data_IF_079830620447
#
_entry.id   IF_079830620447
#
_cell.length_a   1.000
_cell.length_b   1.000
_cell.length_c   1.000
_cell.angle_alpha   90.00
_cell.angle_beta   90.00
_cell.angle_gamma   90.00
#
_symmetry.space_group_name_H-M   'P 1'
#
loop_
_entity.id
_entity.type
_entity.pdbx_description
1 polymer ?
#
# COMPACT_ATOMS: atom_id res chain seq x y z
N UNK A 1 5.61 16.01 -6.60
CA UNK A 1 5.44 16.12 -5.59
C UNK A 1 6.86 16.51 -5.13
N UNK A 2 6.93 17.35 -4.09
CA UNK A 2 8.06 18.39 -3.77
C UNK A 2 8.90 17.58 -3.02
N UNK A 3 8.64 16.56 -2.20
CA UNK A 3 9.23 15.60 -1.52
C UNK A 3 9.96 14.71 -2.38
N UNK A 4 9.65 13.69 -2.93
CA UNK A 4 10.60 12.95 -4.01
C UNK A 4 11.70 13.01 -4.91
N UNK A 5 12.71 12.22 -4.40
CA UNK A 5 13.95 11.65 -5.00
C UNK A 5 13.97 10.51 -5.28
N UNK A 6 14.97 9.92 -6.43
CA UNK A 6 14.76 8.72 -7.06
C UNK A 6 13.77 9.01 -8.64
N UNK A 7 13.91 7.61 -9.30
CA UNK A 7 12.93 7.22 -10.52
C UNK A 7 11.94 6.40 -9.70
N UNK A 8 11.00 6.71 -9.90
CA UNK A 8 9.72 5.63 -9.83
C UNK A 8 9.63 4.64 -10.81
N UNK A 9 9.45 3.32 -10.89
CA UNK A 9 9.34 2.64 -11.76
C UNK A 9 8.50 1.54 -11.13
N UNK A 10 7.59 0.96 -12.03
CA UNK A 10 6.80 -0.57 -12.09
C UNK A 10 7.89 -1.24 -13.26
N UNK A 11 8.30 -2.86 -12.41
CA UNK A 11 8.85 -3.94 -13.14
C UNK A 11 7.42 -4.44 -13.33
N UNK A 12 7.22 -5.32 -14.10
CA UNK A 12 6.26 -6.65 -14.24
C UNK A 12 6.84 -7.57 -14.99
N UNK A 13 6.23 -8.57 -14.67
CA UNK A 13 6.63 -10.18 -15.11
C UNK A 13 5.01 -10.10 -15.11
N UNK A 14 5.21 -10.51 -16.81
CA UNK A 14 4.26 -11.38 -17.75
C UNK A 14 3.95 -12.61 -17.65
N UNK A 15 2.59 -12.93 -17.10
CA UNK A 15 3.53 -15.08 -17.25
C UNK A 15 2.37 -15.37 -18.40
N UNK A 16 2.64 -15.63 -19.46
CA UNK A 16 1.85 -16.43 -20.75
C UNK A 16 1.55 -17.70 -20.00
N UNK A 17 0.05 -17.95 -20.08
CA UNK A 17 -0.88 -18.77 -20.21
C UNK A 17 -0.68 -20.39 -21.16
N UNK A 18 0.11 -21.17 -20.27
CA UNK A 18 0.37 -22.38 -21.05
C UNK A 18 -0.69 -23.90 -21.15
N UNK A 19 -1.35 -24.14 -22.36
CA UNK A 19 -2.44 -24.96 -22.23
C UNK A 19 -1.88 -25.93 -23.63
N UNK A 20 -2.91 -26.67 -23.56
CA UNK A 20 -3.13 -27.95 -24.85
C UNK A 20 -3.99 -27.38 -25.45
N UNK A 21 -3.89 -27.30 -26.96
CA UNK A 21 -5.08 -27.05 -27.53
C UNK A 21 -6.14 -28.38 -27.77
N UNK A 22 -6.67 -27.83 -28.91
CA UNK A 22 -7.70 -29.46 -29.69
C UNK A 22 -7.24 -30.15 -29.72
N UNK A 23 -5.80 -30.18 -30.77
CA UNK A 23 -4.74 -30.96 -31.21
C UNK A 23 -3.72 -31.45 -30.14
N UNK A 24 -3.91 -31.36 -29.29
CA UNK A 24 -3.10 -31.53 -28.14
C UNK A 24 -1.66 -31.43 -28.55
N UNK A 25 -1.46 -30.31 -28.92
CA UNK A 25 0.02 -29.35 -29.00
C UNK A 25 -0.11 -28.60 -27.59
N UNK A 26 1.00 -28.03 -27.11
CA UNK A 26 1.47 -26.75 -26.61
C UNK A 26 1.19 -25.88 -27.07
N UNK A 27 0.30 -24.82 -26.66
CA UNK A 27 0.03 -23.59 -27.40
C UNK A 27 -0.02 -22.34 -25.91
N UNK A 28 -0.29 -21.20 -26.20
CA UNK A 28 0.39 -20.42 -25.00
C UNK A 28 -0.96 -19.01 -25.49
N UNK A 29 -1.45 -18.37 -24.39
CA UNK A 29 -2.11 -17.10 -24.62
C UNK A 29 -1.18 -16.14 -23.83
N UNK A 30 -0.52 -14.66 -24.47
CA UNK A 30 -0.27 -13.54 -24.44
C UNK A 30 -1.29 -12.62 -24.23
N UNK A 31 -2.61 -12.56 -24.87
CA UNK A 31 -3.63 -11.88 -24.34
C UNK A 31 -3.70 -11.38 -23.05
N UNK A 32 -4.08 -10.21 -22.32
CA UNK A 32 -4.31 -9.99 -21.48
C UNK A 32 -3.21 -10.75 -20.68
N UNK A 33 -2.11 -10.87 -20.21
CA UNK A 33 -1.33 -12.09 -19.43
C UNK A 33 -1.43 -11.62 -17.83
N UNK A 34 -1.90 -12.39 -16.79
CA UNK A 34 -1.72 -12.03 -15.75
C UNK A 34 -0.44 -11.47 -15.47
N UNK A 35 0.16 -10.53 -14.39
CA UNK A 35 1.59 -9.93 -14.13
C UNK A 35 1.28 -10.06 -12.82
N UNK A 36 2.45 -10.67 -12.20
CA UNK A 36 2.85 -9.83 -10.90
C UNK A 36 3.96 -8.85 -10.91
N UNK A 37 3.98 -7.69 -10.10
CA UNK A 37 4.66 -6.54 -10.26
C UNK A 37 5.36 -6.17 -8.96
N UNK A 38 6.53 -5.81 -8.86
CA UNK A 38 7.65 -4.50 -8.02
C UNK A 38 7.25 -3.37 -8.18
N UNK A 39 7.17 -2.08 -7.37
CA UNK A 39 7.40 -1.17 -7.55
C UNK A 39 8.79 -0.57 -7.11
N UNK A 40 9.71 0.29 -7.38
CA UNK A 40 10.76 0.81 -6.86
C UNK A 40 10.81 2.65 -6.92
N UNK A 41 11.21 3.17 -5.58
CA UNK A 41 10.80 4.35 -5.45
C UNK A 41 9.95 5.24 -5.66
N UNK A 42 8.72 4.57 -4.97
CA UNK A 42 7.59 4.94 -5.28
C UNK A 42 6.67 4.38 -3.66
N UNK A 43 7.19 5.58 -3.02
CA UNK A 43 7.15 5.44 -1.29
C UNK A 43 5.96 5.67 -0.74
N UNK A 44 4.44 5.87 -1.97
CA UNK A 44 3.05 5.59 -1.45
C UNK A 44 2.77 4.73 -2.45
N UNK A 45 2.49 2.94 -1.70
CA UNK A 45 2.20 1.87 -2.44
C UNK A 45 0.57 2.26 -2.88
N UNK A 46 0.08 1.40 -4.29
CA UNK A 46 -1.02 1.47 -4.93
C UNK A 46 -1.96 0.84 -3.99
N UNK A 47 -1.91 -0.15 -2.82
CA UNK A 47 -2.70 -0.40 -1.95
C UNK A 47 -3.03 0.25 -0.85
N UNK A 48 -2.50 1.66 -0.41
CA UNK A 48 -2.73 2.82 0.16
C UNK A 48 -4.05 3.09 0.06
N UNK A 49 -4.70 3.66 0.38
CA UNK A 49 -6.06 4.71 0.41
C UNK A 49 -5.37 6.22 0.89
N UNK A 50 -5.47 6.93 -0.04
CA UNK A 50 -5.09 8.59 -0.25
C UNK A 50 -6.22 8.76 0.48
N UNK A 51 -5.64 9.66 1.57
CA UNK A 51 -6.43 10.38 2.54
C UNK A 51 -6.32 12.25 2.12
N UNK A 52 -4.96 12.54 1.51
CA UNK A 52 -5.19 13.42 0.64
C UNK A 52 -3.97 14.09 0.03
N UNK A 53 -4.23 14.00 -1.35
CA UNK A 53 -3.16 13.92 -2.24
C UNK A 53 -2.19 15.22 -2.59
N UNK A 54 -2.62 16.60 -2.08
CA UNK A 54 -2.36 17.79 -2.33
C UNK A 54 -0.87 17.32 -1.57
N UNK A 55 -0.85 17.07 -0.09
CA UNK A 55 0.36 16.96 1.06
C UNK A 55 0.56 15.66 1.08
N UNK A 56 -0.02 14.61 0.44
CA UNK A 56 0.98 13.36 -0.15
C UNK A 56 0.50 12.17 1.61
N UNK A 57 -0.66 12.47 1.74
CA UNK A 57 -1.21 12.03 3.13
C UNK A 57 -1.82 10.52 2.87
N UNK A 58 -1.66 9.34 3.44
CA UNK A 58 -2.27 7.99 3.07
C UNK A 58 -2.23 7.13 4.24
N UNK A 59 -3.20 6.39 4.24
CA UNK A 59 -3.46 5.09 5.36
C UNK A 59 -2.44 4.05 5.07
N UNK A 60 -1.86 3.22 6.16
CA UNK A 60 -1.49 2.40 6.04
C UNK A 60 -2.21 1.04 6.72
N UNK A 61 -1.86 -0.49 6.05
CA UNK A 61 -2.71 -1.49 6.35
C UNK A 61 -2.45 -1.69 7.84
N UNK A 62 -3.11 -2.54 9.13
CA UNK A 62 -3.47 -2.27 10.07
C UNK A 62 -2.33 -2.76 10.76
N UNK A 63 -1.74 -4.09 10.27
CA UNK A 63 -0.72 -4.81 11.18
C UNK A 63 0.55 -4.94 10.31
N UNK A 64 1.78 -4.65 10.95
CA UNK A 64 3.24 -4.25 10.96
C UNK A 64 3.75 -4.97 11.34
N UNK A 65 4.53 -6.14 10.13
CA UNK A 65 5.40 -7.40 11.03
C UNK A 65 6.97 -6.94 10.32
N UNK A 66 7.90 -6.44 10.84
CA UNK A 66 9.61 -6.42 10.22
C UNK A 66 10.09 -7.65 10.61
N UNK A 67 9.92 -8.77 9.41
CA UNK A 67 10.68 -9.88 9.21
C UNK A 67 12.03 -10.11 8.93
N UNK A 68 12.80 -9.17 8.79
CA UNK A 68 13.86 -9.40 8.94
C UNK A 68 14.66 -7.71 8.49
N UNK A 69 16.40 -6.97 9.44
CA UNK A 69 16.25 -5.88 8.65
C UNK A 69 16.13 -5.17 7.12
N UNK A 70 15.66 -4.19 7.10
CA UNK A 70 14.68 -3.59 5.36
C UNK A 70 14.11 -4.64 4.92
N UNK A 71 13.51 -5.38 5.81
CA UNK A 71 11.99 -5.98 5.43
C UNK A 71 10.89 -5.95 6.35
N UNK A 72 9.92 -5.27 5.95
CA UNK A 72 8.58 -5.33 6.43
C UNK A 72 7.61 -5.37 5.69
N UNK A 73 6.70 -6.39 6.39
CA UNK A 73 5.39 -7.06 5.91
C UNK A 73 3.78 -6.42 6.38
N UNK A 74 2.75 -6.09 5.96
CA UNK A 74 1.63 -5.41 6.21
C UNK A 74 0.66 -6.33 5.91
N UNK A 75 -0.29 -6.65 6.71
CA UNK A 75 -1.44 -7.42 6.71
C UNK A 75 -1.06 -8.62 5.89
N UNK A 76 0.41 -9.29 6.47
CA UNK A 76 0.94 -10.61 5.72
C UNK A 76 0.97 -10.87 4.21
N UNK A 77 0.43 -9.64 3.53
CA UNK A 77 0.85 -9.46 1.95
C UNK A 77 1.25 -8.46 1.19
N UNK A 78 1.66 -7.44 2.07
CA UNK A 78 2.21 -6.15 1.49
C UNK A 78 3.35 -5.98 2.15
N UNK A 79 4.63 -6.21 0.96
CA UNK A 79 5.98 -6.40 1.19
C UNK A 79 6.57 -4.31 1.22
N UNK A 80 7.16 -4.17 2.02
CA UNK A 80 7.98 -2.68 2.21
C UNK A 80 9.76 -3.35 1.84
N UNK A 81 10.61 -3.39 1.41
CA UNK A 81 11.93 -3.49 1.56
C UNK A 81 12.76 -2.04 1.36
N UNK A 82 13.73 -1.81 2.23
CA UNK A 82 13.95 -0.19 2.19
C UNK A 82 15.47 -0.59 3.13
N UNK A 83 15.83 0.52 3.17
CA UNK A 83 17.98 0.38 3.81
C UNK A 83 17.42 0.85 5.66
N UNK A 84 16.91 -0.24 6.11
CA UNK A 84 17.18 -0.06 7.46
C UNK A 84 18.24 0.90 8.39
N UNK A 85 19.34 1.58 7.60
CA UNK A 85 20.42 2.49 8.66
C UNK A 85 19.80 3.71 7.98
N UNK A 86 18.98 3.97 7.19
CA UNK A 86 18.15 5.47 7.44
C UNK A 86 17.21 5.73 8.15
N UNK A 87 16.22 6.91 8.28
CA UNK A 87 15.37 7.03 9.25
C UNK A 87 14.08 6.79 8.68
N UNK A 88 12.74 6.69 9.25
CA UNK A 88 12.15 5.72 8.89
C UNK A 88 11.21 6.21 7.90
N UNK A 89 11.17 5.38 6.69
CA UNK A 89 10.22 5.39 5.41
C UNK A 89 8.97 6.12 5.46
N UNK A 90 8.00 6.08 6.36
CA UNK A 90 7.01 7.15 5.97
C UNK A 90 7.08 7.29 8.35
N UNK A 91 6.59 8.18 8.13
CA UNK A 91 6.38 9.21 9.75
C UNK A 91 4.19 9.16 10.18
N UNK A 92 4.38 9.31 10.92
CA UNK A 92 2.70 9.41 11.41
C UNK A 92 2.13 10.93 10.86
N UNK A 93 1.36 11.31 10.25
CA UNK A 93 0.28 12.60 10.57
C UNK A 93 -0.29 12.87 11.83
N UNK A 94 -0.26 13.92 12.45
CA UNK A 94 -0.62 14.36 14.02
C UNK A 94 -2.08 14.83 13.34
N UNK A 95 -2.91 14.50 14.17
CA UNK A 95 -4.62 15.04 14.74
C UNK A 95 -5.21 16.07 14.28
N UNK A 96 -4.07 17.06 14.07
CA UNK A 96 -4.24 18.62 14.28
C UNK A 96 -3.78 18.49 12.30
N UNK A 97 -2.83 18.35 11.88
CA UNK A 97 -2.13 17.87 10.62
C UNK A 97 -3.33 17.51 9.69
N UNK A 98 -3.72 16.48 9.68
CA UNK A 98 -4.85 15.97 9.26
C UNK A 98 -5.92 16.23 9.12
N UNK A 99 -6.61 16.68 10.18
CA UNK A 99 -8.04 17.89 10.37
C UNK A 99 -8.03 19.27 9.44
N UNK A 100 -6.79 19.95 9.76
CA UNK A 100 -6.27 21.25 8.70
C UNK A 100 -6.27 20.68 7.10
N UNK A 101 -5.77 19.92 6.83
CA UNK A 101 -5.83 18.97 5.15
C UNK A 101 -7.39 18.53 5.18
N UNK A 102 -7.85 18.34 6.04
CA UNK A 102 -9.70 17.40 5.79
C UNK A 102 -10.38 19.43 5.37
N UNK A 103 -10.20 20.03 6.43
CA UNK A 103 -10.75 21.65 6.37
C UNK A 103 -10.88 22.02 5.46
N UNK A 104 -9.51 22.00 4.96
CA UNK A 104 -8.88 22.86 3.61
C UNK A 104 -9.28 22.31 2.36
N UNK A 105 -9.26 20.79 1.97
CA UNK A 105 -10.11 20.15 1.15
C UNK A 105 -11.71 20.54 0.91
N UNK A 106 -12.04 20.36 2.10
CA UNK A 106 -13.84 20.90 2.00
C UNK A 106 -14.32 22.08 1.95
N UNK A 107 -13.20 23.51 2.55
CA UNK A 107 -13.71 24.45 2.04
C UNK A 107 -13.32 24.94 0.72
N UNK A 108 -13.25 24.21 -0.50
CA UNK A 108 -13.13 24.18 -1.98
C UNK A 108 -14.81 24.01 -1.99
N UNK A 109 -15.71 23.70 -1.52
CA UNK A 109 -17.22 23.42 -2.03
C UNK A 109 -17.70 25.25 -2.11
N UNK A 110 -18.32 25.07 -3.18
CA UNK A 110 -18.67 26.02 -3.89
C UNK A 110 -20.25 26.28 -3.89
N UNK A 111 -21.31 25.41 -3.23
CA UNK A 111 -22.20 25.31 -2.98
C UNK A 111 -22.73 26.06 -1.21
N UNK A 112 -23.36 27.21 -1.53
CA UNK A 112 -23.35 27.57 0.03
C UNK A 112 -23.74 26.89 1.17
N UNK A 113 -24.89 26.60 1.23
CA UNK A 113 -25.64 25.41 1.77
C UNK A 113 -25.05 24.29 2.23
N UNK A 114 -24.29 24.13 1.43
CA UNK A 114 -23.32 22.64 2.09
C UNK A 114 -22.05 23.03 2.56
N UNK A 115 -21.55 23.87 1.90
CA UNK A 115 -20.15 24.54 2.75
C UNK A 115 -20.72 24.71 4.23
N UNK A 116 -21.59 25.99 4.58
CA UNK A 116 -22.33 25.81 5.96
C UNK A 116 -22.51 24.48 6.60
N UNK A 117 -22.89 23.83 6.27
CA UNK A 117 -23.31 22.40 6.81
C UNK A 117 -21.98 22.02 7.35
N UNK A 118 -21.41 21.74 6.35
CA UNK A 118 -19.89 21.21 6.29
C UNK A 118 -18.93 21.66 7.38
N UNK A 119 -19.38 23.14 7.32
CA UNK A 119 -18.49 23.84 8.64
C UNK A 119 -18.90 23.73 9.90
N UNK A 120 -20.16 23.32 9.75
CA UNK A 120 -21.05 22.90 11.29
C UNK A 120 -20.41 21.95 11.81
N UNK A 121 -20.62 20.93 10.89
CA UNK A 121 -19.70 19.16 11.02
C UNK A 121 -18.10 19.42 11.62
N UNK A 122 -17.61 20.25 10.57
CA UNK A 122 -16.27 19.98 11.58
C UNK A 122 -15.57 20.62 12.16
N UNK A 123 -16.67 21.71 13.00
CA UNK A 123 -16.26 22.88 13.96
C UNK A 123 -16.67 21.70 15.23
N UNK A 124 -17.95 21.17 15.19
CA UNK A 124 -18.33 20.24 15.77
C UNK A 124 -17.33 18.73 16.15
N UNK A 125 -17.00 18.16 15.55
CA UNK A 125 -15.89 17.19 15.11
C UNK A 125 -14.46 18.01 15.91
N UNK A 126 -13.98 18.77 15.54
CA UNK A 126 -12.95 19.77 15.84
C UNK A 126 -12.83 19.90 17.54
N UNK A 127 -14.39 20.13 18.02
CA UNK A 127 -14.21 20.81 19.28
C UNK A 127 -14.77 19.34 20.54
N UNK A 128 -14.69 18.01 19.86
CA UNK A 128 -14.97 17.00 20.37
C UNK A 128 -13.44 16.51 20.73
N UNK A 129 -12.86 16.82 19.90
CA UNK A 129 -11.08 16.52 19.93
C UNK A 129 -10.50 16.85 20.98
N UNK A 130 -9.68 15.93 22.36
CA UNK A 130 -9.44 16.73 22.87
C UNK A 130 -7.85 17.58 22.63
N UNK A 131 -7.85 18.86 22.75
CA UNK A 131 -6.45 19.25 22.71
C UNK A 131 -5.25 18.57 23.11
N UNK A 132 -4.95 17.64 24.13
CA UNK A 132 -4.49 16.71 24.23
C UNK A 132 -3.98 15.81 23.03
N UNK A 133 -4.66 15.83 22.27
CA UNK A 133 -5.06 14.75 21.11
C UNK A 133 -4.59 15.56 19.84
N UNK A 134 -4.23 16.32 19.89
CA UNK A 134 -4.21 17.12 18.57
C UNK A 134 -2.63 16.97 18.11
N UNK A 135 -1.83 16.73 18.98
CA UNK A 135 -0.17 16.46 18.64
C UNK A 135 -0.16 14.90 18.48
N UNK A 136 -1.07 13.81 18.68
CA UNK A 136 -1.21 12.45 18.92
C UNK A 136 -1.65 12.22 16.99
N UNK A 137 -0.82 10.42 16.80
CA UNK A 137 -0.79 10.39 15.51
C UNK A 137 -2.67 10.20 15.16
N UNK A 138 -2.65 10.79 14.01
CA UNK A 138 -3.70 10.49 13.38
C UNK A 138 -4.39 9.22 12.29
N UNK A 139 -5.32 8.69 12.79
CA UNK A 139 -6.29 7.91 12.17
C UNK A 139 -7.55 7.67 11.10
N UNK A 140 -7.62 7.29 10.34
CA UNK A 140 -8.59 7.01 9.34
C UNK A 140 -9.81 6.47 9.91
N UNK A 141 -10.39 7.48 10.55
CA UNK A 141 -11.52 7.24 11.31
C UNK A 141 -13.21 7.53 10.68
N UNK A 142 -14.41 7.38 11.24
CA UNK A 142 -15.67 8.08 10.29
C UNK A 142 -15.67 9.61 10.72
N UNK A 143 -16.59 10.50 10.56
CA UNK A 143 -17.36 11.66 10.54
C UNK A 143 -17.18 12.23 9.24
N UNK A 144 -16.70 13.28 8.74
CA UNK A 144 -16.79 14.14 7.57
C UNK A 144 -14.84 14.57 7.23
N UNK A 145 -14.41 14.62 8.82
CA UNK A 145 -13.08 14.43 8.37
C UNK A 145 -12.21 13.72 7.95
N UNK A 146 -13.10 12.44 8.44
CA UNK A 146 -12.49 11.27 8.16
C UNK A 146 -11.22 11.01 9.26
N UNK A 147 -11.04 11.81 10.41
CA UNK A 147 -9.55 11.54 11.21
C UNK A 147 -10.41 11.45 12.69
N UNK A 148 -9.56 10.41 13.06
CA UNK A 148 -9.64 10.22 14.72
C UNK A 148 -8.37 10.11 15.42
N UNK A 149 -8.09 10.19 17.03
CA UNK A 149 -7.13 10.39 17.41
C UNK A 149 -6.70 9.03 18.25
N UNK A 150 -7.79 7.89 17.86
CA UNK A 150 -7.75 6.51 18.10
C UNK A 150 -7.28 5.56 17.12
N UNK A 151 -7.22 4.50 17.69
CA UNK A 151 -7.10 3.51 16.25
C UNK A 151 -8.19 2.33 16.40
N UNK A 152 -9.37 3.22 16.85
CA UNK A 152 -10.42 2.06 16.87
C UNK A 152 -11.59 3.04 17.75
N UNK A 153 -12.92 2.12 17.77
CA UNK A 153 -14.24 2.84 18.06
C UNK A 153 -15.08 1.77 19.16
N UNK A 154 -15.61 2.74 19.74
CA UNK A 154 -16.10 1.49 20.58
C UNK A 154 -15.94 0.31 21.77
N UNK A 155 -14.56 0.34 21.97
CA UNK A 155 -14.12 -0.96 22.26
C UNK A 155 -13.55 -1.78 20.94
N UNK A 156 -13.40 -1.44 20.41
CA UNK A 156 -12.93 -2.14 19.03
C UNK A 156 -11.18 -1.81 18.52
N UNK A 157 -10.61 -2.33 18.47
CA UNK A 157 -9.11 -1.70 18.53
C UNK A 157 -8.83 -2.37 17.33
N UNK A 158 -8.05 -1.09 16.51
CA UNK A 158 -7.26 -1.41 15.71
C UNK A 158 -8.30 -1.99 14.25
N UNK A 159 -9.22 -0.89 14.48
CA UNK A 159 -10.10 -0.76 13.11
C UNK A 159 -9.53 0.16 12.12
N UNK A 160 -9.35 1.07 12.63
CA UNK A 160 -8.81 2.23 11.94
C UNK A 160 -7.66 2.64 11.80
N UNK A 161 -7.01 2.55 9.93
CA UNK A 161 -5.56 2.59 9.80
C UNK A 161 -5.19 3.96 9.77
N UNK A 162 -3.89 3.94 10.00
CA UNK A 162 -2.71 5.22 11.12
C UNK A 162 -2.99 6.10 9.73
N UNK A 163 -2.83 7.45 9.32
CA UNK A 163 -2.31 8.10 8.49
C UNK A 163 -1.60 8.71 8.90
N UNK A 164 -0.30 8.32 7.60
CA UNK A 164 1.28 8.59 7.17
C UNK A 164 1.66 9.55 6.15
N UNK A 165 2.60 9.95 6.30
CA UNK A 165 3.45 10.92 5.14
C UNK A 165 4.69 10.36 4.67
N UNK A 166 5.17 10.57 3.70
CA UNK A 166 6.38 10.03 3.37
C UNK A 166 7.49 10.89 4.10
N UNK A 167 8.52 10.42 5.01
CA UNK A 167 9.34 10.75 5.36
C UNK A 167 10.48 11.40 4.54
N UNK A 168 10.72 12.78 3.97
CA UNK A 168 11.69 13.26 3.19
C UNK A 168 13.10 12.86 3.47
N UNK A 169 13.63 12.59 5.13
CA UNK A 169 15.00 12.11 5.37
C UNK A 169 15.05 11.14 5.10
N UNK A 170 13.89 10.60 5.07
CA UNK A 170 14.80 8.29 3.99
C UNK A 170 15.53 8.62 2.72
N UNK A 171 15.26 9.71 2.60
CA UNK A 171 15.89 9.97 0.63
C UNK A 171 16.96 9.87 0.95
N UNK A 172 18.54 9.22 0.63
CA UNK A 172 19.28 9.52 -0.23
C UNK A 172 19.74 10.16 -0.55
N UNK A 173 20.03 11.48 -0.75
CA UNK A 173 20.28 12.61 -2.61
C UNK A 173 21.54 12.50 -2.49
N UNK A 174 22.57 11.37 -1.85
CA UNK A 174 23.65 11.53 -2.46
C UNK A 174 24.08 10.49 -4.03
N UNK A 175 23.48 9.31 -3.54
CA UNK A 175 22.84 8.64 -4.60
C UNK A 175 22.28 9.14 -5.52
N UNK A 176 23.09 8.15 -6.54
CA UNK A 176 22.47 8.53 -8.39
C UNK A 176 21.06 8.29 -8.06
N UNK A 177 19.57 9.33 -9.30
CA UNK A 177 18.45 9.30 -9.39
C UNK A 177 17.77 7.49 -9.60
N UNK A 178 18.97 6.57 -10.38
CA UNK A 178 18.89 5.74 -10.56
C UNK A 178 18.91 4.63 -9.66
N UNK A 179 19.45 4.79 -8.13
CA UNK A 179 19.50 4.14 -7.13
C UNK A 179 17.92 3.90 -6.83
N UNK A 180 17.92 2.38 -6.17
CA UNK A 180 16.50 1.68 -5.65
C UNK A 180 16.99 2.25 -4.41
N UNK A 181 15.87 3.01 -3.57
CA UNK A 181 16.38 3.10 -2.10
C UNK A 181 14.94 3.01 -1.69
N UNK A 182 13.94 2.39 -2.37
CA UNK A 182 12.24 1.28 -1.28
C UNK A 182 12.10 0.79 -3.06
N UNK A 183 11.56 -0.51 -2.24
CA UNK A 183 10.60 -1.24 -3.55
C UNK A 183 9.52 -1.70 -2.34
N UNK A 184 8.27 -1.95 -3.24
CA UNK A 184 7.27 -2.32 -2.51
C UNK A 184 6.32 -3.56 -3.77
N UNK A 185 5.71 -4.34 -2.93
CA UNK A 185 5.25 -5.02 -3.82
C UNK A 185 3.65 -6.00 -3.35
N UNK A 186 2.66 -6.77 -3.76
CA UNK A 186 2.25 -7.56 -2.90
C UNK A 186 2.58 -8.87 -3.16
N UNK A 187 2.04 -9.92 -2.67
CA UNK A 187 2.57 -11.42 -2.23
C UNK A 187 2.03 -12.15 -0.53
N UNK A 188 1.11 -12.60 -1.06
CA UNK A 188 0.52 -13.30 0.36
C UNK A 188 1.43 -14.44 0.97
N UNK A 189 1.85 -14.15 1.43
CA UNK A 189 2.58 -14.83 2.67
C UNK A 189 2.35 -16.48 2.98
N UNK A 190 0.78 -16.36 3.34
CA UNK A 190 0.07 -17.69 3.64
C UNK A 190 0.14 -18.77 2.48
N UNK A 191 1.28 -19.65 2.53
CA UNK A 191 1.13 -20.58 1.32
C UNK A 191 0.21 -21.44 1.02
N UNK A 192 -0.36 -21.99 2.24
CA UNK A 192 -1.41 -23.26 2.38
C UNK A 192 -2.78 -22.17 1.63
N UNK A 193 -3.22 -21.25 1.85
CA UNK A 193 -3.92 -20.73 1.13
C UNK A 193 -3.71 -20.22 -0.48
N UNK A 194 -2.59 -19.87 -0.56
CA UNK A 194 -1.98 -19.80 -1.97
C UNK A 194 -2.34 -21.13 -2.42
N UNK A 195 -1.34 -21.98 -2.24
CA UNK A 195 -2.09 -23.57 -2.43
C UNK A 195 -3.54 -24.07 -2.66
N UNK A 196 -4.47 -23.30 -2.45
CA UNK A 196 -5.85 -23.59 -2.42
C UNK A 196 -6.26 -23.30 -3.47
N UNK A 197 -5.53 -21.79 -3.71
CA UNK A 197 -5.71 -20.84 -4.84
C UNK A 197 -5.65 -21.35 -6.37
N UNK A 198 -4.11 -21.91 -6.16
CA UNK A 198 -3.68 -22.86 -7.00
C UNK A 198 -4.23 -24.16 -7.86
N UNK A 199 -5.00 -25.14 -6.07
CA UNK A 199 -5.51 -26.19 -6.83
C UNK A 199 -6.99 -25.40 -7.62
N UNK A 200 -8.25 -25.05 -6.72
CA UNK A 200 -9.01 -24.38 -7.51
C UNK A 200 -9.03 -23.74 -9.03
N UNK A 201 -8.05 -23.05 -9.38
CA UNK A 201 -7.48 -22.60 -10.44
C UNK A 201 -7.38 -23.98 -11.11
N UNK A 202 -6.58 -24.77 -10.88
CA UNK A 202 -6.38 -26.13 -11.74
C UNK A 202 -8.07 -26.82 -12.38
N UNK A 203 -9.19 -27.09 -11.21
CA UNK A 203 -10.01 -27.38 -10.93
C UNK A 203 -11.00 -27.09 -12.00
N UNK A 204 -11.21 -25.95 -11.96
CA UNK A 204 -11.40 -24.68 -12.61
C UNK A 204 -11.04 -24.84 -14.53
N UNK A 205 -9.68 -25.30 -14.60
CA UNK A 205 -9.38 -25.32 -15.93
C UNK A 205 -9.74 -27.00 -16.64
N UNK A 206 -9.94 -27.58 -15.95
CA UNK A 206 -10.59 -28.59 -16.36
C UNK A 206 -11.75 -28.36 -16.88
N UNK A 207 -12.76 -27.45 -16.86
CA UNK A 207 -13.94 -26.95 -17.25
C UNK A 207 -13.72 -26.57 -18.71
N UNK A 208 -12.61 -26.16 -19.27
CA UNK A 208 -12.85 -25.36 -20.32
C UNK A 208 -12.56 -24.33 -20.64
N UNK A 209 -11.80 -23.91 -19.29
CA UNK A 209 -11.29 -22.21 -19.34
C UNK A 209 -10.12 -22.11 -19.99
N UNK A 210 -9.97 -21.08 -20.77
CA UNK A 210 -8.54 -20.55 -21.21
C UNK A 210 -7.61 -19.47 -20.58
N UNK A 211 -7.76 -19.49 -19.50
CA UNK A 211 -6.84 -18.85 -18.16
C UNK A 211 -5.83 -19.81 -18.05
N UNK A 212 -4.57 -19.33 -17.75
CA UNK A 212 -3.51 -19.77 -17.01
C UNK A 212 -3.51 -19.74 -15.94
N UNK A 213 -2.60 -20.77 -14.87
CA UNK A 213 -2.80 -20.79 -13.32
C UNK A 213 -1.07 -20.56 -12.79
N UNK A 214 -0.43 -20.18 -13.98
CA UNK A 214 0.78 -20.01 -13.91
C UNK A 214 1.38 -18.61 -12.93
N UNK A 215 0.70 -17.49 -12.81
CA UNK A 215 0.90 -16.39 -11.46
C UNK A 215 0.64 -17.12 -10.08
N UNK A 216 -0.58 -17.98 -9.93
CA UNK A 216 -0.87 -18.28 -8.97
C UNK A 216 0.76 -19.49 -8.42
N UNK A 217 1.12 -19.85 -9.48
CA UNK A 217 2.25 -21.02 -9.44
C UNK A 217 3.03 -20.06 -8.98
N UNK A 218 3.43 -19.39 -9.59
CA UNK A 218 4.73 -18.03 -9.45
C UNK A 218 4.60 -17.89 -7.93
N UNK A 219 3.34 -17.11 -7.62
CA UNK A 219 3.13 -16.53 -6.37
C UNK A 219 3.12 -17.49 -5.10
N UNK A 220 2.69 -18.59 -5.36
CA UNK A 220 3.36 -20.14 -4.66
C UNK A 220 4.37 -20.14 -4.14
N UNK A 221 5.28 -20.02 -5.36
CA UNK A 221 6.80 -20.60 -5.68
C UNK A 221 7.30 -19.30 -4.77
N UNK A 222 6.93 -18.26 -4.82
CA UNK A 222 7.85 -16.87 -4.26
C UNK A 222 7.98 -16.55 -2.85
N UNK A 223 9.21 -16.75 -2.35
CA UNK A 223 9.33 -17.24 -1.05
C UNK A 223 10.73 -16.21 -0.36
N UNK A 224 10.48 -16.15 0.77
CA UNK A 224 11.37 -15.38 1.82
C UNK A 224 13.00 -15.37 0.99
N UNK A 225 13.40 -16.41 0.47
CA UNK A 225 14.56 -16.34 -0.09
C UNK A 225 14.69 -15.72 -1.16
N UNK A 226 13.55 -15.31 -2.22
CA UNK A 226 13.82 -14.43 -3.25
C UNK A 226 13.11 -12.86 -2.92
N UNK A 227 12.12 -12.57 -1.86
CA UNK A 227 12.43 -11.84 -1.20
C UNK A 227 13.91 -10.78 -0.62
N UNK A 228 14.51 -11.82 -0.27
CA UNK A 228 16.08 -11.42 0.55
C UNK A 228 16.88 -10.93 -0.75
N UNK A 229 17.15 -12.07 -1.55
CA UNK A 229 18.08 -12.00 -2.63
C UNK A 229 17.43 -10.29 -3.46
N UNK A 230 15.77 -9.80 -3.41
CA UNK A 230 15.61 -8.99 -3.73
C UNK A 230 16.25 -7.57 -3.47
N UNK A 231 15.84 -7.61 -1.82
CA UNK A 231 16.62 -6.81 -0.81
C UNK A 231 17.92 -6.16 -0.62
N UNK A 232 18.47 -7.07 -1.53
CA UNK A 232 20.18 -6.57 -1.92
C UNK A 232 20.21 -5.61 -3.17
N UNK A 233 19.06 -5.73 -3.90
CA UNK A 233 19.37 -4.87 -4.62
C UNK A 233 18.56 -2.88 -4.32
N UNK A 234 18.59 -3.19 -2.80
CA UNK A 234 18.63 -1.54 -2.16
C UNK A 234 20.10 -0.74 -2.17
N UNK A 235 19.86 0.01 -3.27
CA UNK A 235 21.10 0.96 -2.84
C UNK A 235 21.45 1.59 -1.41
N UNK A 236 22.67 1.60 -0.82
CA UNK A 236 23.34 2.51 0.37
C UNK A 236 23.98 3.21 0.40
#
# INVERSE_FOLDING_TARGET
RPVWYGVPARIAFEFSSFFLNKEGKVTFNTIEPPSWSLYTNDLIPGWSDIFDSKYGYFTVPLKKETIDPGIDVYDGERWILYDPERPPYWVPVTVEEAFNAAKEFISREKDQFTASLNKQFLDQEWAAIPASDRNKPAYFGGGLSRVASSHGFEGQDSIFPMIMKVNPEYLNRNLPKSAIQFMWFSSVRNKQYMKKQLDECIEYRKKGSGSGCDLARFELSFGMTDIRNISTLIGK
#
